data_IF_697786720827
#
_entry.id   IF_697786720827
#
_cell.length_a   1.000
_cell.length_b   1.000
_cell.length_c   1.000
_cell.angle_alpha   90.00
_cell.angle_beta   90.00
_cell.angle_gamma   90.00
#
_symmetry.space_group_name_H-M   'P 1'
#
loop_
_entity.id
_entity.type
_entity.pdbx_description
1 polymer ?
#
# COMPACT_ATOMS: atom_id res chain seq x y z
N UNK A 1 -16.21 29.75 1.34
CA UNK A 1 -17.04 29.26 0.28
C UNK A 1 -16.82 27.94 0.74
N UNK A 2 -17.59 27.02 0.94
CA UNK A 2 -17.06 26.22 1.55
C UNK A 2 -17.93 25.55 0.30
N UNK A 3 -16.93 24.48 -0.70
CA UNK A 3 -17.16 23.87 -1.39
C UNK A 3 -17.52 22.55 -1.31
N UNK A 4 -19.16 22.37 -1.42
CA UNK A 4 -19.72 21.17 -1.04
C UNK A 4 -19.30 20.36 -1.37
N UNK A 5 -18.27 18.93 -1.88
CA UNK A 5 -18.25 18.12 -2.61
C UNK A 5 -19.06 16.80 -2.73
N UNK A 6 -20.20 17.09 -3.71
CA UNK A 6 -21.10 16.28 -3.53
C UNK A 6 -20.80 15.15 -4.13
N UNK A 7 -20.61 14.19 -3.44
CA UNK A 7 -20.68 12.82 -3.93
C UNK A 7 -21.62 11.59 -4.33
N UNK A 8 -21.44 11.04 -5.36
CA UNK A 8 -22.41 9.82 -6.03
C UNK A 8 -21.92 8.70 -5.83
N UNK A 9 -22.74 7.95 -5.62
CA UNK A 9 -22.40 6.29 -5.75
C UNK A 9 -22.26 5.96 -7.35
N UNK A 10 -21.16 5.34 -7.51
CA UNK A 10 -20.80 4.68 -8.53
C UNK A 10 -22.18 3.81 -9.37
N UNK A 11 -22.51 3.81 -10.47
CA UNK A 11 -23.93 2.68 -11.01
C UNK A 11 -22.99 1.52 -10.82
N UNK A 12 -21.79 1.34 -11.21
CA UNK A 12 -21.32 -0.18 -11.58
C UNK A 12 -20.68 -0.82 -10.73
N UNK A 13 -20.47 -0.14 -9.26
CA UNK A 13 -19.21 -0.40 -8.62
C UNK A 13 -19.84 -0.20 -7.14
N UNK A 14 -20.98 0.57 -6.85
CA UNK A 14 -21.26 1.25 -5.94
C UNK A 14 -20.75 1.82 -5.07
N UNK A 15 -19.41 2.05 -5.09
CA UNK A 15 -18.68 3.14 -3.99
C UNK A 15 -18.65 4.62 -4.54
N UNK A 16 -18.95 5.39 -3.49
CA UNK A 16 -19.13 6.43 -3.56
C UNK A 16 -17.46 7.54 -3.76
N UNK A 17 -18.11 8.34 -4.57
CA UNK A 17 -16.89 9.24 -5.69
C UNK A 17 -17.52 10.62 -5.68
N UNK A 18 -16.40 11.38 -5.82
CA UNK A 18 -16.93 12.95 -6.41
C UNK A 18 -17.42 13.27 -7.42
N UNK A 19 -18.59 14.01 -7.63
CA UNK A 19 -19.18 13.88 -9.14
C UNK A 19 -18.14 14.67 -9.74
N UNK A 20 -17.35 14.92 -9.79
CA UNK A 20 -15.83 15.49 -10.87
C UNK A 20 -15.08 14.70 -11.07
N UNK A 21 -15.17 13.74 -10.39
CA UNK A 21 -14.06 12.08 -11.04
C UNK A 21 -15.02 11.13 -11.39
N UNK A 22 -16.39 11.64 -11.38
CA UNK A 22 -17.02 9.88 -12.65
C UNK A 22 -17.57 10.98 -13.86
N UNK A 23 -18.03 10.09 -14.67
CA UNK A 23 -18.38 10.15 -15.96
C UNK A 23 -19.93 9.34 -16.12
N UNK A 24 -20.09 9.61 -17.30
CA UNK A 24 -21.24 9.06 -17.87
C UNK A 24 -21.32 7.86 -17.85
N UNK A 25 -21.72 7.01 -18.07
CA UNK A 25 -22.05 5.47 -18.67
C UNK A 25 -22.11 5.45 -19.90
N UNK A 26 -21.33 4.94 -20.88
CA UNK A 26 -21.49 4.96 -22.39
C UNK A 26 -23.04 4.54 -22.93
N UNK A 27 -23.85 4.00 -21.81
CA UNK A 27 -25.51 3.80 -22.37
C UNK A 27 -26.15 4.87 -22.06
N UNK A 28 -25.28 5.81 -21.08
CA UNK A 28 -26.75 7.02 -20.50
C UNK A 28 -27.43 6.64 -19.36
N UNK A 29 -26.90 5.30 -18.53
CA UNK A 29 -27.79 4.76 -17.39
C UNK A 29 -27.39 5.61 -15.90
N UNK A 30 -26.66 5.83 -15.98
CA UNK A 30 -26.06 6.71 -14.57
C UNK A 30 -24.47 6.93 -14.54
N UNK A 31 -24.02 7.74 -13.73
CA UNK A 31 -22.72 7.86 -13.86
C UNK A 31 -21.72 6.96 -12.99
N UNK A 32 -20.63 6.46 -13.57
CA UNK A 32 -19.54 5.46 -13.38
C UNK A 32 -18.18 6.20 -13.26
N UNK A 33 -17.85 5.88 -11.89
CA UNK A 33 -16.43 5.89 -11.52
C UNK A 33 -14.98 6.14 -12.94
N UNK A 34 -14.79 6.55 -12.98
CA UNK A 34 -13.21 6.46 -14.21
C UNK A 34 -12.79 5.31 -14.08
N UNK A 35 -12.37 4.73 -12.95
CA UNK A 35 -12.07 2.60 -12.99
C UNK A 35 -12.81 2.23 -14.20
N UNK A 36 -14.31 2.45 -13.88
CA UNK A 36 -15.51 1.67 -13.79
C UNK A 36 -15.64 2.19 -16.01
N UNK A 37 -15.53 2.84 -16.38
CA UNK A 37 -15.70 3.82 -17.22
C UNK A 37 -14.77 3.27 -18.62
N UNK A 38 -13.55 2.90 -17.78
CA UNK A 38 -12.48 2.09 -18.71
C UNK A 38 -13.24 0.34 -19.17
N UNK A 39 -14.06 0.25 -18.44
CA UNK A 39 -13.76 -1.58 -18.27
C UNK A 39 -14.87 -1.49 -19.46
N UNK A 40 -14.65 -2.86 -20.40
CA UNK A 40 -16.03 -3.35 -21.57
C UNK A 40 -17.09 -3.65 -20.29
N UNK A 41 -18.49 -3.58 -21.01
CA UNK A 41 -19.57 -4.75 -20.36
C UNK A 41 -19.15 -5.62 -19.56
N UNK A 42 -18.44 -6.72 -20.16
CA UNK A 42 -17.90 -7.58 -19.90
C UNK A 42 -16.79 -7.85 -18.50
N UNK A 43 -16.05 -6.53 -18.03
CA UNK A 43 -16.04 -6.48 -17.24
C UNK A 43 -14.12 -6.51 -17.28
N UNK A 44 -14.08 -6.71 -18.85
CA UNK A 44 -13.02 -6.62 -19.34
C UNK A 44 -12.29 -5.45 -19.39
N UNK A 45 -10.48 -5.37 -19.29
CA UNK A 45 -10.30 -4.03 -19.57
C UNK A 45 -10.28 -3.36 -20.79
N UNK A 46 -10.35 -2.23 -21.71
CA UNK A 46 -10.09 -1.99 -22.71
C UNK A 46 -8.92 -1.87 -23.20
N UNK A 47 -7.93 -2.29 -24.02
CA UNK A 47 -6.28 -1.93 -24.85
C UNK A 47 -6.55 -0.70 -24.24
N UNK A 48 -6.67 0.55 -24.08
CA UNK A 48 -6.40 1.48 -23.47
C UNK A 48 -6.34 1.76 -22.25
N UNK A 49 -7.35 1.08 -20.78
CA UNK A 49 -7.05 0.90 -20.17
C UNK A 49 -6.05 0.44 -19.59
N UNK A 50 -5.30 -0.49 -20.46
CA UNK A 50 -4.04 -1.51 -20.21
C UNK A 50 -2.80 -0.49 -19.84
N UNK A 51 -3.05 0.70 -20.64
CA UNK A 51 -1.90 1.62 -20.10
C UNK A 51 -1.74 2.82 -19.34
N UNK A 52 -3.27 2.73 -18.53
CA UNK A 52 -3.30 3.28 -17.05
C UNK A 52 -3.01 2.18 -15.99
N UNK A 53 -2.90 1.06 -16.18
CA UNK A 53 -2.88 -0.32 -15.51
C UNK A 53 -1.49 -0.28 -15.13
N UNK A 54 -0.57 0.29 -16.47
CA UNK A 54 1.10 0.25 -16.30
C UNK A 54 1.24 1.72 -15.68
N UNK A 55 0.56 2.69 -15.19
CA UNK A 55 1.03 3.53 -13.85
C UNK A 55 1.84 2.71 -13.03
N UNK A 56 3.06 2.92 -12.88
CA UNK A 56 3.86 2.09 -11.87
C UNK A 56 3.22 2.73 -10.20
N UNK A 57 2.09 2.26 -9.84
CA UNK A 57 1.97 2.66 -8.46
C UNK A 57 3.19 2.99 -7.72
N UNK A 58 2.89 4.45 -7.66
CA UNK A 58 4.23 5.44 -7.19
C UNK A 58 4.62 4.47 -5.75
N UNK A 59 5.93 3.84 -5.72
CA UNK A 59 6.48 2.99 -5.20
C UNK A 59 5.56 3.96 -3.28
N UNK A 60 4.67 3.05 -2.80
CA UNK A 60 3.91 3.02 -1.67
C UNK A 60 4.91 3.27 -0.41
N UNK A 61 5.20 4.58 0.34
CA UNK A 61 6.13 4.68 0.75
C UNK A 61 6.10 3.64 1.76
N UNK A 62 7.75 2.83 2.02
CA UNK A 62 7.79 2.04 2.12
C UNK A 62 7.63 1.42 3.50
N UNK A 63 6.31 0.78 4.09
CA UNK A 63 5.97 0.48 5.38
C UNK A 63 7.69 -0.57 5.63
N UNK A 64 7.97 0.27 6.63
CA UNK A 64 9.40 -0.39 6.85
C UNK A 64 8.59 -1.74 8.08
N UNK A 65 9.53 -3.03 8.00
CA UNK A 65 8.37 -3.95 8.93
C UNK A 65 9.30 -3.98 10.65
N UNK A 66 8.70 -4.17 11.13
CA UNK A 66 9.95 -4.17 12.40
C UNK A 66 9.28 -5.24 13.79
N UNK A 67 10.56 -5.64 14.42
CA UNK A 67 10.06 -6.27 15.12
C UNK A 67 10.48 -6.07 16.60
N UNK A 68 9.95 -5.91 17.86
CA UNK A 68 10.38 -5.48 18.89
C UNK A 68 11.44 -7.04 20.26
N UNK A 69 12.22 -6.28 20.44
CA UNK A 69 13.19 -7.47 21.21
C UNK A 69 12.65 -7.58 22.29
N UNK A 70 11.88 -7.03 23.06
CA UNK A 70 11.20 -7.07 24.27
C UNK A 70 10.46 -8.53 24.18
N UNK A 71 9.34 -7.86 23.57
CA UNK A 71 7.95 -8.56 23.72
C UNK A 71 7.89 -9.27 22.04
N UNK A 72 8.81 -9.50 21.20
CA UNK A 72 9.03 -10.36 20.29
C UNK A 72 7.37 -10.11 18.87
N UNK A 73 7.07 -9.15 19.05
CA UNK A 73 5.99 -8.35 18.43
C UNK A 73 6.24 -8.20 17.03
N UNK A 74 5.88 -8.41 15.93
CA UNK A 74 6.07 -7.90 14.89
C UNK A 74 5.10 -7.15 14.27
N UNK A 75 5.67 -5.47 13.42
CA UNK A 75 4.64 -5.09 13.16
C UNK A 75 5.19 -4.21 12.03
N UNK A 76 4.81 -3.12 11.30
CA UNK A 76 4.06 -2.20 10.46
C UNK A 76 4.17 -1.49 10.56
N UNK A 77 5.42 0.01 10.14
CA UNK A 77 5.28 1.10 10.28
C UNK A 77 6.02 2.27 9.26
N UNK A 78 5.20 3.23 9.28
CA UNK A 78 5.54 4.31 8.21
C UNK A 78 6.91 4.96 8.19
N UNK A 79 7.14 5.10 9.71
CA UNK A 79 8.44 6.15 10.87
C UNK A 79 9.03 5.03 10.40
N UNK A 80 10.72 6.20 10.28
CA UNK A 80 12.52 5.47 10.39
C UNK A 80 12.37 4.82 11.72
N UNK A 81 13.22 4.06 11.76
CA UNK A 81 13.36 3.32 13.18
C UNK A 81 13.65 3.97 14.64
N UNK A 82 13.87 5.27 14.41
CA UNK A 82 14.17 5.62 15.47
C UNK A 82 13.16 6.75 16.48
N UNK A 83 11.87 6.40 14.99
CA UNK A 83 10.75 7.02 15.75
C UNK A 83 9.52 6.36 16.35
N UNK A 84 9.86 4.64 16.13
CA UNK A 84 8.94 3.67 16.34
C UNK A 84 9.62 3.00 17.43
N UNK A 85 8.25 2.47 18.26
CA UNK A 85 8.23 2.35 19.34
C UNK A 85 7.51 1.01 19.34
N UNK A 86 7.30 -0.04 20.21
CA UNK A 86 6.07 -0.96 20.20
C UNK A 86 4.94 -0.87 20.87
N UNK A 87 4.69 -0.94 19.86
CA UNK A 87 2.61 -0.87 20.61
C UNK A 87 2.18 -1.41 21.74
N UNK A 88 2.66 -2.97 21.60
CA UNK A 88 2.09 -3.79 22.85
C UNK A 88 3.24 -3.48 24.26
N UNK A 89 4.64 -2.84 24.55
CA UNK A 89 5.47 -2.80 25.45
C UNK A 89 6.28 -1.72 25.59
N UNK A 90 5.93 -0.61 24.73
CA UNK A 90 6.57 1.03 24.85
C UNK A 90 8.10 1.00 24.21
N UNK A 91 8.56 -0.32 24.09
CA UNK A 91 9.74 -0.10 24.31
C UNK A 91 10.23 0.21 22.99
N UNK A 92 11.49 0.61 23.03
CA UNK A 92 12.01 1.79 21.50
C UNK A 92 13.23 0.19 21.20
N UNK A 93 13.45 -0.73 22.19
CA UNK A 93 14.36 -1.74 21.69
C UNK A 93 13.94 -2.46 20.36
N UNK A 94 13.71 -2.25 18.78
CA UNK A 94 13.07 -2.65 17.82
C UNK A 94 14.22 -2.81 16.68
N UNK A 95 14.24 -4.48 16.18
CA UNK A 95 15.17 -4.66 15.06
C UNK A 95 14.08 -4.84 13.80
N UNK A 96 14.66 -4.51 12.55
CA UNK A 96 14.19 -4.95 11.05
C UNK A 96 14.04 -6.45 11.43
N UNK A 97 13.12 -6.94 10.52
CA UNK A 97 13.41 -8.51 10.07
C UNK A 97 14.48 -9.43 9.68
N UNK A 98 14.64 -8.20 8.31
CA UNK A 98 16.41 -9.01 7.84
C UNK A 98 17.30 -8.72 8.69
N UNK A 99 17.67 -7.71 9.74
CA UNK A 99 18.78 -8.43 10.80
C UNK A 99 18.08 -9.47 11.68
N UNK A 100 16.94 -10.16 11.74
CA UNK A 100 16.76 -10.65 12.59
C UNK A 100 16.68 -12.12 12.56
N UNK A 101 17.16 -12.05 10.91
CA UNK A 101 16.89 -13.44 9.94
C UNK A 101 18.05 -14.80 9.87
N UNK A 102 17.90 -15.49 10.07
CA UNK A 102 18.94 -16.68 10.84
C UNK A 102 20.28 -16.39 9.38
N UNK A 103 19.66 -16.42 8.04
CA UNK A 103 20.39 -16.19 7.25
C UNK A 103 21.25 -14.92 7.21
N UNK A 104 20.96 -13.56 7.55
CA UNK A 104 22.21 -12.68 8.14
C UNK A 104 22.71 -12.99 9.71
N UNK A 105 22.43 -13.78 10.06
CA UNK A 105 23.11 -13.86 11.33
C UNK A 105 24.36 -14.98 11.11
N UNK A 106 24.06 -15.69 10.05
CA UNK A 106 24.80 -16.91 9.62
C UNK A 106 26.19 -16.40 8.84
N UNK A 107 25.90 -15.19 7.62
CA UNK A 107 26.51 -14.69 6.95
C UNK A 107 27.44 -13.46 7.71
N UNK A 108 27.14 -12.76 9.07
CA UNK A 108 27.73 -12.21 9.80
C UNK A 108 28.59 -13.29 11.02
N UNK A 109 28.18 -14.29 11.23
CA UNK A 109 29.12 -15.24 12.05
C UNK A 109 30.52 -15.85 10.68
N UNK A 110 29.78 -16.13 9.36
CA UNK A 110 30.73 -16.69 8.43
C UNK A 110 32.05 -15.51 7.76
N UNK A 111 32.14 -14.52 8.11
CA UNK A 111 32.91 -13.46 7.52
C UNK A 111 34.55 -13.29 8.73
N UNK A 112 34.54 -14.00 9.74
CA UNK A 112 35.66 -13.88 10.32
C UNK A 112 36.83 -15.21 9.70
N UNK A 113 37.60 -14.53 9.15
CA UNK A 113 38.75 -15.35 8.28
C UNK A 113 39.76 -15.26 9.86
N UNK A 114 39.98 -16.97 9.51
CA UNK A 114 40.29 -17.35 10.76
C UNK A 114 42.16 -17.17 10.65
N UNK A 115 42.77 -16.41 11.05
CA UNK A 115 44.04 -16.06 10.84
C UNK A 115 45.01 -16.86 11.78
N UNK A 116 44.99 -18.11 11.92
CA UNK A 116 46.38 -18.68 12.47
C UNK A 116 46.60 -19.56 11.56
#
# INVERSE_FOLDING_TARGET
MDQQTITLKCFRCGKPGRVLEMVMDASGKGMVCRPCAGLKPDGRPTSAAREMFTKPKSPNASRGKFACMNCKFRFSSSKPLDQVSCPYCGSRRINTPEQASADALLREAGGREYDF
#
